data_IF_814241935777
#
_entry.id   IF_814241935777
#
_cell.length_a   1.000
_cell.length_b   1.000
_cell.length_c   1.000
_cell.angle_alpha   90.00
_cell.angle_beta   90.00
_cell.angle_gamma   90.00
#
_symmetry.space_group_name_H-M   'P 1'
#
loop_
_entity.id
_entity.type
_entity.pdbx_description
1 polymer ?
#
# COMPACT_ATOMS: atom_id res chain seq x y z
N UNK A 1 15.68 28.62 -16.66
CA UNK A 1 15.83 27.27 -16.42
C UNK A 1 14.57 26.48 -15.86
N UNK A 2 13.21 26.73 -16.58
CA UNK A 2 12.34 25.73 -16.17
C UNK A 2 11.51 25.69 -17.32
N UNK A 3 12.01 25.56 -18.59
CA UNK A 3 11.32 25.00 -19.80
C UNK A 3 11.53 23.91 -20.14
N UNK A 4 13.11 23.11 -19.87
CA UNK A 4 13.49 21.76 -20.08
C UNK A 4 12.70 20.77 -19.48
N UNK A 5 12.20 20.70 -18.45
CA UNK A 5 11.27 19.78 -17.67
C UNK A 5 9.87 19.31 -18.53
N UNK A 6 9.42 20.33 -19.04
CA UNK A 6 8.46 20.43 -19.48
C UNK A 6 8.29 19.77 -21.05
N UNK A 7 9.32 20.24 -21.80
CA UNK A 7 9.62 19.69 -23.04
C UNK A 7 9.93 18.26 -22.95
N UNK A 8 10.81 17.95 -21.97
CA UNK A 8 11.65 16.65 -21.88
C UNK A 8 10.20 15.11 -21.20
N UNK A 9 9.69 15.74 -19.93
CA UNK A 9 8.49 15.23 -19.26
C UNK A 9 7.00 14.62 -20.35
N UNK A 10 6.72 16.03 -20.88
CA UNK A 10 5.31 15.46 -21.79
C UNK A 10 5.14 14.36 -22.50
N UNK A 11 6.18 14.29 -23.36
CA UNK A 11 6.42 13.35 -24.68
C UNK A 11 6.56 11.60 -23.86
N UNK A 12 7.03 11.68 -22.87
CA UNK A 12 7.20 10.57 -21.70
C UNK A 12 5.71 10.09 -21.13
N UNK A 13 5.19 10.88 -20.41
CA UNK A 13 3.43 10.89 -19.93
C UNK A 13 2.61 10.44 -20.66
N UNK A 14 2.54 11.21 -22.06
CA UNK A 14 2.04 11.18 -23.09
C UNK A 14 2.05 9.88 -24.06
N UNK A 15 3.10 8.95 -24.01
CA UNK A 15 3.25 8.18 -24.56
C UNK A 15 2.60 6.68 -23.36
N UNK A 16 2.92 7.30 -21.99
CA UNK A 16 2.61 5.97 -21.35
C UNK A 16 1.39 6.04 -21.08
N UNK A 17 0.12 7.20 -21.10
CA UNK A 17 -1.17 7.33 -20.57
C UNK A 17 -1.75 6.47 -22.40
N UNK A 18 -1.11 7.00 -23.42
CA UNK A 18 -1.91 5.77 -24.60
C UNK A 18 -1.04 4.74 -25.15
N UNK A 19 -0.50 3.72 -24.15
CA UNK A 19 0.03 2.85 -24.08
C UNK A 19 -0.79 2.24 -22.91
N UNK A 20 -1.38 2.63 -21.72
CA UNK A 20 -1.92 2.19 -20.54
C UNK A 20 -3.56 1.85 -21.18
N UNK A 21 -4.14 2.73 -22.21
CA UNK A 21 -5.13 2.62 -22.91
C UNK A 21 -5.03 1.67 -23.83
N UNK A 22 -4.05 1.49 -24.91
CA UNK A 22 -3.85 0.19 -25.40
C UNK A 22 -4.06 -1.27 -25.15
N UNK A 23 -3.32 -0.98 -24.13
CA UNK A 23 -3.39 -2.69 -22.94
C UNK A 23 -4.57 -2.63 -22.61
N UNK A 24 -5.37 -1.71 -21.96
CA UNK A 24 -6.51 -1.89 -21.44
C UNK A 24 -7.79 -2.10 -22.80
N UNK A 25 -7.92 -1.78 -23.71
CA UNK A 25 -8.52 -1.88 -24.58
C UNK A 25 -8.26 -3.28 -25.69
N UNK A 26 -7.35 -3.67 -25.45
CA UNK A 26 -6.54 -5.20 -25.86
C UNK A 26 -7.18 -5.90 -24.77
N UNK A 27 -6.94 -5.81 -23.72
CA UNK A 27 -7.45 -6.53 -22.68
C UNK A 27 -8.90 -7.17 -22.63
N UNK A 28 -9.67 -5.77 -23.04
CA UNK A 28 -11.00 -5.78 -23.13
C UNK A 28 -11.41 -6.44 -24.53
N UNK A 29 -11.24 -6.41 -25.42
CA UNK A 29 -11.11 -6.72 -26.62
C UNK A 29 -11.08 -8.56 -26.93
N UNK A 30 -9.33 -8.73 -26.28
CA UNK A 30 -9.22 -10.17 -26.28
C UNK A 30 -10.32 -10.89 -25.15
N UNK A 31 -10.68 -10.70 -23.63
CA UNK A 31 -11.83 -10.88 -22.91
C UNK A 31 -13.37 -11.10 -23.99
N UNK A 32 -13.66 -10.30 -24.84
CA UNK A 32 -14.68 -10.28 -25.54
C UNK A 32 -14.90 -11.57 -26.65
N UNK A 33 -13.37 -11.82 -27.67
CA UNK A 33 -13.23 -12.49 -28.23
C UNK A 33 -13.43 -14.14 -27.41
N UNK A 34 -12.85 -14.21 -26.45
CA UNK A 34 -12.80 -15.66 -26.06
C UNK A 34 -14.11 -16.08 -25.40
N UNK A 35 -15.20 -15.12 -25.24
CA UNK A 35 -16.68 -15.24 -24.48
C UNK A 35 -17.73 -15.36 -25.44
N UNK A 36 -17.73 -15.77 -26.90
CA UNK A 36 -18.73 -16.05 -27.72
C UNK A 36 -19.37 -17.59 -27.39
N UNK A 37 -18.23 -18.62 -27.42
CA UNK A 37 -18.84 -19.90 -27.35
C UNK A 37 -18.03 -20.50 -25.78
N UNK A 38 -19.26 -20.79 -24.77
CA UNK A 38 -19.84 -21.31 -23.82
C UNK A 38 -20.25 -21.08 -23.31
N UNK A 39 -21.82 -21.39 -22.79
CA UNK A 39 -22.86 -21.35 -21.61
C UNK A 39 -22.04 -22.53 -20.45
N UNK A 40 -20.90 -22.34 -20.08
CA UNK A 40 -20.94 -23.38 -19.09
C UNK A 40 -20.62 -22.23 -17.35
N UNK A 41 -21.41 -22.66 -16.47
CA UNK A 41 -21.52 -22.30 -15.54
C UNK A 41 -19.62 -22.78 -15.08
N UNK A 42 -19.54 -21.03 -15.00
CA UNK A 42 -18.09 -20.96 -14.19
C UNK A 42 -18.92 -21.07 -12.88
N UNK A 43 -18.56 -21.95 -12.25
CA UNK A 43 -18.54 -21.88 -10.45
C UNK A 43 -17.07 -21.04 -10.53
N UNK A 44 -16.99 -19.90 -9.96
CA UNK A 44 -15.67 -18.87 -9.50
C UNK A 44 -15.27 -19.44 -8.58
N UNK A 45 -14.51 -20.50 -8.32
CA UNK A 45 -13.40 -21.07 -8.05
C UNK A 45 -12.09 -19.81 -7.85
N UNK A 46 -12.41 -19.00 -7.86
CA UNK A 46 -11.29 -18.14 -7.29
C UNK A 46 -10.20 -18.93 -6.39
N UNK A 47 -9.54 -19.88 -7.15
CA UNK A 47 -8.42 -20.18 -6.31
C UNK A 47 -7.17 -18.80 -6.98
N UNK A 48 -7.38 -17.69 -6.39
CA UNK A 48 -5.89 -16.93 -5.99
C UNK A 48 -6.08 -16.16 -4.67
N UNK A 49 -4.97 -16.89 -4.36
CA UNK A 49 -4.03 -17.02 -2.78
C UNK A 49 -3.87 -15.11 -2.81
N UNK A 50 -4.66 -14.30 -3.22
CA UNK A 50 -5.04 -13.20 -2.36
C UNK A 50 -5.11 -12.87 -1.12
N UNK A 51 -4.56 -14.01 -0.32
CA UNK A 51 -4.58 -13.28 1.40
C UNK A 51 -4.61 -11.54 1.30
N UNK A 52 -5.53 -11.49 0.89
CA UNK A 52 -5.80 -9.58 2.13
C UNK A 52 -5.25 -9.66 3.36
N UNK A 53 -3.85 -9.04 3.27
CA UNK A 53 -3.08 -8.94 4.51
C UNK A 53 -3.75 -8.04 5.62
N UNK A 54 -4.86 -8.37 5.93
CA UNK A 54 -5.58 -7.59 7.12
C UNK A 54 -5.14 -7.54 8.22
N UNK A 55 -5.26 -6.12 8.21
CA UNK A 55 -4.50 -5.29 8.94
C UNK A 55 -5.27 -5.90 10.83
N UNK A 56 -4.53 -6.90 10.99
CA UNK A 56 -4.63 -7.30 12.45
C UNK A 56 -3.61 -6.41 13.21
N UNK A 57 -4.36 -5.55 14.02
CA UNK A 57 -3.61 -5.08 15.27
C UNK A 57 -2.77 -6.15 16.26
N UNK A 58 -2.44 -6.72 16.50
CA UNK A 58 -1.99 -7.71 18.00
C UNK A 58 -2.31 -7.67 19.05
N UNK A 59 -2.66 -7.97 19.91
CA UNK A 59 -2.23 -7.61 21.66
C UNK A 59 -1.01 -7.38 22.11
N UNK A 60 0.16 -7.77 20.89
CA UNK A 60 2.06 -7.81 21.46
C UNK A 60 1.90 -6.46 20.53
N UNK A 61 1.33 -6.07 19.61
CA UNK A 61 1.34 -4.79 18.99
C UNK A 61 1.12 -3.30 20.26
N UNK A 62 0.01 -4.01 20.57
CA UNK A 62 -0.16 -3.15 21.64
C UNK A 62 0.46 -2.76 22.88
N UNK A 63 0.70 -3.79 23.47
CA UNK A 63 1.92 -4.27 24.52
C UNK A 63 3.31 -2.93 24.12
N UNK A 64 3.58 -3.43 22.54
CA UNK A 64 5.34 -2.70 22.62
C UNK A 64 4.83 -1.48 22.53
N UNK A 65 3.71 -0.96 21.80
CA UNK A 65 3.55 0.67 22.22
C UNK A 65 3.39 1.18 23.36
N UNK A 66 3.05 0.48 24.41
CA UNK A 66 2.91 0.79 25.94
C UNK A 66 4.33 0.62 26.88
N UNK A 67 4.90 0.03 25.88
CA UNK A 67 6.00 -0.46 26.83
C UNK A 67 7.15 0.68 26.09
N UNK A 68 7.07 0.96 24.97
CA UNK A 68 8.08 2.19 24.63
C UNK A 68 7.62 3.36 24.91
N UNK A 69 6.32 3.63 25.06
CA UNK A 69 5.48 4.84 25.85
C UNK A 69 6.13 5.25 27.15
N UNK A 70 6.32 3.79 27.96
CA UNK A 70 6.97 3.82 29.32
C UNK A 70 8.17 3.67 29.24
N UNK A 71 8.56 3.84 28.63
CA UNK A 71 10.64 4.35 28.10
C UNK A 71 10.94 5.35 28.29
N UNK A 72 9.97 5.87 27.28
CA UNK A 72 10.25 7.57 26.92
C UNK A 72 9.76 8.19 27.73
N UNK A 73 8.74 7.84 28.90
CA UNK A 73 7.98 9.05 29.92
C UNK A 73 9.17 8.79 31.10
N UNK A 74 9.98 7.56 30.94
CA UNK A 74 11.12 7.71 31.98
C UNK A 74 12.18 8.05 32.28
N UNK A 75 13.25 8.22 30.78
CA UNK A 75 13.48 9.27 30.15
C UNK A 75 13.27 10.41 30.45
N UNK A 76 11.89 11.36 30.49
CA UNK A 76 12.00 12.71 30.53
C UNK A 76 11.32 12.78 28.92
N UNK A 77 10.90 11.99 28.04
CA UNK A 77 10.28 12.68 26.88
C UNK A 77 8.98 12.63 26.88
N UNK A 78 8.53 13.58 25.97
CA UNK A 78 7.14 14.29 25.89
C UNK A 78 6.55 13.14 25.14
N UNK A 79 5.65 12.63 26.09
CA UNK A 79 4.89 11.24 24.90
C UNK A 79 3.49 11.74 24.98
N UNK A 80 3.20 13.25 25.16
CA UNK A 80 1.76 13.43 24.33
C UNK A 80 1.53 13.08 22.87
N UNK A 81 2.77 13.24 22.13
CA UNK A 81 2.75 13.05 20.42
C UNK A 81 3.65 11.88 20.45
N UNK A 82 3.31 10.78 21.28
CA UNK A 82 3.71 9.32 20.45
C UNK A 82 2.25 9.10 20.28
N UNK A 83 2.60 8.37 18.54
CA UNK A 83 1.66 7.66 18.15
C UNK A 83 1.98 6.33 17.41
N UNK A 84 0.91 5.34 17.01
CA UNK A 84 1.40 4.50 16.24
C UNK A 84 0.34 4.15 15.56
N UNK A 85 0.83 3.66 14.23
CA UNK A 85 0.53 3.06 12.55
C UNK A 85 0.67 1.81 12.88
N UNK A 86 -0.44 1.16 12.54
CA UNK A 86 -0.33 -0.27 11.37
C UNK A 86 -0.69 -0.53 9.81
N UNK A 87 0.23 -1.15 9.58
CA UNK A 87 -0.26 -1.46 8.40
C UNK A 87 0.26 -2.91 7.87
N UNK A 88 -0.28 -3.28 6.74
CA UNK A 88 -0.03 -4.35 6.07
C UNK A 88 1.23 -5.49 6.53
N UNK A 89 2.18 -4.35 6.24
CA UNK A 89 3.58 -4.58 6.46
C UNK A 89 4.65 -4.32 7.13
N UNK A 90 4.12 -3.44 7.88
CA UNK A 90 4.79 -3.23 9.06
C UNK A 90 3.90 -2.54 10.01
N UNK A 91 4.67 -2.35 12.12
CA UNK A 91 3.62 -1.69 13.05
C UNK A 91 4.80 -0.60 13.03
N UNK A 92 4.04 0.92 13.22
CA UNK A 92 5.07 1.82 12.73
C UNK A 92 4.65 2.78 14.22
N UNK A 93 6.11 3.25 15.08
CA UNK A 93 5.76 3.98 16.57
C UNK A 93 6.14 5.60 15.51
N UNK A 94 5.55 6.54 16.11
CA UNK A 94 5.93 8.00 15.32
C UNK A 94 5.96 8.83 16.37
N UNK A 95 6.30 9.75 16.47
CA UNK A 95 6.49 10.95 17.28
C UNK A 95 6.07 12.27 16.25
N UNK A 96 5.19 12.88 16.74
CA UNK A 96 4.32 14.33 16.45
C UNK A 96 3.65 13.85 14.68
N UNK A 97 4.14 13.42 14.27
CA UNK A 97 4.20 12.73 12.42
C UNK A 97 4.21 11.66 11.99
N UNK A 98 4.01 11.08 10.99
CA UNK A 98 3.81 9.75 9.82
C UNK A 98 5.18 9.69 9.45
N UNK A 99 5.88 10.48 9.54
CA UNK A 99 6.95 10.60 8.77
C UNK A 99 8.26 10.85 9.49
N UNK A 100 8.08 10.90 10.82
CA UNK A 100 9.12 10.34 11.78
C UNK A 100 8.61 9.66 12.38
N UNK A 101 8.96 8.59 12.23
CA UNK A 101 9.07 7.32 13.04
C UNK A 101 10.00 7.00 13.88
N UNK A 102 9.70 6.76 14.75
CA UNK A 102 10.65 6.16 16.09
C UNK A 102 11.42 4.55 15.66
N UNK A 103 10.47 3.86 15.46
CA UNK A 103 10.50 2.69 15.38
C UNK A 103 9.63 1.72 14.40
N UNK A 104 10.11 1.12 13.66
CA UNK A 104 9.10 0.33 12.39
C UNK A 104 9.72 -1.07 12.68
N UNK A 105 8.48 -1.95 12.85
CA UNK A 105 8.55 -3.25 13.09
C UNK A 105 8.36 -3.68 11.86
N UNK A 106 8.96 -4.73 10.82
CA UNK A 106 8.32 -5.54 9.88
C UNK A 106 7.36 -6.39 10.13
N UNK A 107 6.13 -6.26 9.85
CA UNK A 107 5.16 -7.79 9.62
C UNK A 107 5.39 -8.75 8.44
N UNK A 108 6.60 -9.81 8.52
CA UNK A 108 6.59 -10.60 7.67
C UNK A 108 5.55 -11.25 7.68
#
# INVERSE_FOLDING_TARGET
>A
MLADWRVKFRPIVKQSISNAVLDRVSDGLYRQEVNTESNIIVENKIDDKIKSKEIITTDDDLKSFEYIKEMLAKYGRNVDQLGYKDTQNYFSIYVSNLNNWFIRINLG
#
